data_IF_613671442329
#
_entry.id   IF_613671442329
#
_cell.length_a   1.000
_cell.length_b   1.000
_cell.length_c   1.000
_cell.angle_alpha   90.00
_cell.angle_beta   90.00
_cell.angle_gamma   90.00
#
_symmetry.space_group_name_H-M   'P 1'
#
loop_
_entity.id
_entity.type
_entity.pdbx_description
1 polymer ?
#
# COMPACT_ATOMS: atom_id res chain seq x y z
N UNK A 1 -5.34 7.93 -17.52
CA UNK A 1 -5.01 7.37 -16.81
C UNK A 1 -4.96 6.34 -15.76
N UNK A 2 -5.15 5.48 -15.74
CA UNK A 2 -4.81 5.22 -14.45
C UNK A 2 -3.88 4.49 -13.87
N UNK A 3 -3.34 4.74 -12.49
CA UNK A 3 -2.34 4.82 -11.93
C UNK A 3 -2.69 3.64 -10.78
N UNK A 4 -3.94 2.84 -10.39
CA UNK A 4 -4.12 1.91 -9.63
C UNK A 4 -3.04 1.10 -9.57
N UNK A 5 -2.33 0.59 -10.64
CA UNK A 5 -1.56 -0.42 -10.58
C UNK A 5 0.33 0.08 -10.78
N UNK A 6 0.60 1.02 -10.35
CA UNK A 6 1.67 2.04 -10.12
C UNK A 6 2.25 1.55 -9.12
N UNK A 7 3.66 1.11 -8.70
CA UNK A 7 4.25 0.71 -7.49
C UNK A 7 4.48 2.17 -6.79
N UNK A 8 4.63 3.17 -7.14
CA UNK A 8 5.13 4.36 -6.12
C UNK A 8 4.06 5.16 -5.70
N UNK A 9 2.60 4.44 -6.99
CA UNK A 9 1.42 5.24 -6.42
C UNK A 9 0.75 4.54 -5.28
N UNK A 10 0.85 3.21 -4.90
CA UNK A 10 0.33 2.50 -4.21
C UNK A 10 1.10 2.83 -2.81
N UNK A 11 2.56 2.62 -2.72
CA UNK A 11 3.12 3.38 -1.94
C UNK A 11 2.88 4.61 -1.15
N UNK A 12 2.89 5.13 -1.83
CA UNK A 12 2.24 6.93 -1.57
C UNK A 12 0.64 6.49 -1.10
N UNK A 13 -0.48 6.25 -1.08
CA UNK A 13 -1.19 5.71 -0.35
C UNK A 13 -0.99 4.74 0.35
N UNK A 14 -0.17 3.92 0.88
CA UNK A 14 -0.14 3.22 2.04
C UNK A 14 0.54 3.82 3.24
N UNK A 15 1.63 4.95 2.72
CA UNK A 15 2.30 6.02 3.77
C UNK A 15 0.71 7.00 4.36
N UNK A 16 0.04 7.50 2.90
CA UNK A 16 -1.19 8.30 3.55
C UNK A 16 -1.89 7.67 4.66
N UNK A 17 -2.23 5.90 4.09
CA UNK A 17 -3.20 5.58 5.29
C UNK A 17 -2.72 5.43 6.35
N UNK A 18 -1.11 5.09 6.78
CA UNK A 18 -0.88 4.73 7.60
C UNK A 18 -0.25 6.48 8.80
N UNK A 19 -0.42 7.23 7.80
CA UNK A 19 -0.22 8.66 8.45
C UNK A 19 -1.86 8.28 9.11
N UNK A 20 -2.68 8.68 8.76
CA UNK A 20 -3.90 8.42 8.90
C UNK A 20 -4.34 7.83 10.34
N UNK A 21 -3.75 6.93 10.50
CA UNK A 21 -4.12 5.61 11.23
C UNK A 21 -2.87 6.30 12.79
N UNK A 22 -1.81 6.90 12.53
CA UNK A 22 -1.21 7.35 13.63
C UNK A 22 -2.24 8.68 14.34
N UNK A 23 -2.86 9.12 13.75
CA UNK A 23 -4.12 10.18 14.38
C UNK A 23 -5.34 9.71 15.38
N UNK A 24 -5.24 8.18 14.84
CA UNK A 24 -6.37 7.50 15.22
C UNK A 24 -6.29 7.46 16.82
N UNK A 25 -7.17 7.66 17.58
CA UNK A 25 -7.11 7.16 18.90
C UNK A 25 -7.97 6.03 19.41
N UNK A 26 -8.66 5.36 18.34
CA UNK A 26 -9.35 3.72 18.92
C UNK A 26 -8.81 2.90 18.67
N UNK A 27 -8.22 1.93 19.04
CA UNK A 27 -7.16 1.59 18.59
C UNK A 27 -7.68 -0.02 17.51
N UNK A 28 -8.83 -0.38 17.35
CA UNK A 28 -9.19 -0.98 16.46
C UNK A 28 -9.16 0.10 15.46
N UNK A 29 -9.83 0.64 14.94
CA UNK A 29 -9.49 1.65 13.85
C UNK A 29 -8.15 1.84 13.32
N UNK A 30 -7.35 2.21 14.23
CA UNK A 30 -6.05 2.17 14.04
C UNK A 30 -5.29 0.90 13.38
N UNK A 31 -5.80 -0.40 13.86
CA UNK A 31 -5.18 -1.36 13.94
C UNK A 31 -5.89 -1.64 11.95
N UNK A 32 -7.09 -1.24 11.65
CA UNK A 32 -8.03 -1.31 10.60
C UNK A 32 -6.91 -1.00 9.66
N UNK A 33 -6.55 0.72 9.79
CA UNK A 33 -5.98 1.48 8.74
C UNK A 33 -4.32 0.71 8.41
N UNK A 34 -3.81 0.19 9.86
CA UNK A 34 -2.41 -0.21 9.43
C UNK A 34 -2.83 -1.92 8.82
N UNK A 35 -3.99 -2.06 8.10
CA UNK A 35 -3.91 -3.58 8.00
C UNK A 35 -4.07 -3.27 6.76
N UNK A 36 -4.63 -1.85 6.57
CA UNK A 36 -5.23 -1.31 4.63
C UNK A 36 -4.07 -1.08 4.37
N UNK A 37 -3.10 -0.23 4.79
CA UNK A 37 -1.88 0.23 4.79
C UNK A 37 -0.84 -1.25 4.28
N UNK A 38 -0.95 -1.52 4.58
CA UNK A 38 -0.02 -3.16 4.69
C UNK A 38 -0.34 -3.88 3.28
N UNK A 39 -2.50 -3.87 2.86
CA UNK A 39 -2.48 -4.36 1.89
C UNK A 39 -2.15 -3.52 0.69
N UNK A 40 -2.01 -2.43 0.66
CA UNK A 40 -1.69 -1.04 -0.49
C UNK A 40 -0.28 -1.81 -0.51
N UNK A 41 0.49 -1.96 0.41
CA UNK A 41 2.35 -1.87 0.28
C UNK A 41 2.66 -3.51 -0.41
N UNK A 42 1.66 -4.23 -0.03
CA UNK A 42 1.64 -5.75 -0.36
C UNK A 42 1.25 -5.26 -2.24
N UNK A 43 -0.01 -5.09 -3.01
CA UNK A 43 -0.05 -4.52 -3.94
C UNK A 43 1.35 -3.89 -4.55
N UNK A 44 1.55 -2.79 -4.39
CA UNK A 44 2.61 -2.28 -4.19
C UNK A 44 4.00 -2.80 -5.22
N UNK A 45 4.27 -4.17 -3.85
CA UNK A 45 5.56 -5.41 -4.21
C UNK A 45 5.11 -6.35 -5.52
N UNK A 46 3.69 -6.40 -5.68
CA UNK A 46 3.10 -7.15 -6.66
C UNK A 46 3.53 -6.30 -7.70
N UNK A 47 3.07 -4.81 -8.16
CA UNK A 47 2.98 -4.25 -9.45
C UNK A 47 4.50 -3.93 -9.67
N UNK A 48 5.32 -4.01 -8.76
CA UNK A 48 6.63 -3.71 -8.83
C UNK A 48 7.46 -4.92 -9.47
N UNK A 49 7.11 -5.87 -9.00
CA UNK A 49 7.69 -7.38 -9.53
C UNK A 49 7.20 -7.61 -10.97
N UNK A 50 6.22 -7.33 -11.01
CA UNK A 50 5.30 -7.41 -12.61
C UNK A 50 6.07 -6.49 -13.37
N UNK A 51 6.38 -5.07 -13.19
CA UNK A 51 7.10 -4.46 -14.38
C UNK A 51 8.75 -4.50 -14.49
N UNK A 52 9.03 -5.15 -13.30
CA UNK A 52 10.49 -5.60 -13.66
C UNK A 52 10.39 -6.55 -14.48
N UNK A 53 9.75 -7.39 -14.76
CA UNK A 53 9.07 -8.41 -15.74
C UNK A 53 9.55 -9.86 -15.53
N UNK A 54 9.78 -9.49 -14.23
CA UNK A 54 10.16 -10.81 -13.66
C UNK A 54 10.30 -11.55 -14.59
N UNK A 55 10.56 -11.95 -14.06
CA UNK A 55 11.23 -12.65 -14.92
C UNK A 55 10.79 -13.66 -14.18
N UNK A 56 10.78 -14.13 -14.48
CA UNK A 56 11.22 -14.63 -13.78
C UNK A 56 11.29 -15.64 -14.20
N UNK A 57 11.47 -16.19 -14.06
CA UNK A 57 12.66 -17.22 -13.89
C UNK A 57 12.31 -18.07 -14.48
#
# INVERSE_FOLDING_TARGET
MSHINDPKALRHRAEEVRAMAESLTDPEAKQLMLNVAADYEKLAKRAEDRSTGMKLP
#
